data_IF_726420917609
#
_entry.id   IF_726420917609
#
_cell.length_a   1.000
_cell.length_b   1.000
_cell.length_c   1.000
_cell.angle_alpha   90.00
_cell.angle_beta   90.00
_cell.angle_gamma   90.00
#
_symmetry.space_group_name_H-M   'P 1'
#
loop_
_entity.id
_entity.type
_entity.pdbx_description
1 polymer ?
#
# COMPACT_ATOMS: atom_id res chain seq x y z
N UNK A 1 -17.23 21.41 -0.97
CA UNK A 1 -16.10 21.09 -0.58
C UNK A 1 -15.74 19.65 0.32
N UNK A 2 -15.55 18.83 -0.40
CA UNK A 2 -15.09 17.48 0.66
C UNK A 2 -13.80 16.98 0.02
N UNK A 3 -13.26 16.09 1.34
CA UNK A 3 -12.49 15.08 1.06
C UNK A 3 -12.45 13.98 1.70
N UNK A 4 -11.46 12.64 1.80
CA UNK A 4 -11.79 11.25 2.73
C UNK A 4 -12.27 11.77 3.76
N UNK A 5 -11.83 12.32 4.91
CA UNK A 5 -12.05 12.49 6.10
C UNK A 5 -12.34 13.83 6.67
N UNK A 6 -12.61 14.80 6.21
CA UNK A 6 -12.72 16.18 6.24
C UNK A 6 -11.32 17.29 6.82
N UNK A 7 -10.43 16.81 6.99
CA UNK A 7 -9.78 17.34 8.24
C UNK A 7 -8.93 18.33 6.69
N UNK A 8 -8.85 18.11 5.68
CA UNK A 8 -8.53 18.87 4.43
C UNK A 8 -9.53 20.22 3.84
N UNK A 9 -10.58 19.59 3.99
CA UNK A 9 -11.56 20.81 3.66
C UNK A 9 -11.65 21.81 5.06
N UNK A 10 -11.39 21.62 6.53
CA UNK A 10 -11.80 22.23 7.85
C UNK A 10 -10.40 23.88 7.31
N UNK A 11 -9.55 23.22 7.05
CA UNK A 11 -8.39 24.20 6.29
C UNK A 11 -8.85 25.02 5.39
N UNK A 12 -9.04 24.45 4.45
CA UNK A 12 -9.41 25.22 3.37
C UNK A 12 -10.78 25.64 3.74
N UNK A 13 -11.64 25.67 3.91
CA UNK A 13 -12.69 26.47 4.04
C UNK A 13 -12.35 27.61 5.50
N UNK A 14 -11.48 27.47 6.14
CA UNK A 14 -10.93 28.33 6.96
C UNK A 14 -10.38 29.70 6.06
N UNK A 15 -9.41 29.26 5.08
CA UNK A 15 -8.62 29.94 4.48
C UNK A 15 -9.72 30.75 3.57
N UNK A 16 -10.53 30.40 2.67
CA UNK A 16 -11.56 31.09 2.10
C UNK A 16 -12.43 31.55 2.46
N UNK A 17 -12.89 31.79 3.89
CA UNK A 17 -13.70 32.29 4.92
C UNK A 17 -12.66 33.77 5.07
N UNK A 18 -11.51 33.54 5.57
CA UNK A 18 -10.06 34.53 5.60
C UNK A 18 -9.94 35.67 4.49
N UNK A 19 -9.82 34.46 3.60
CA UNK A 19 -9.78 35.73 1.85
C UNK A 19 -10.86 36.02 1.55
N UNK A 20 -12.12 36.39 2.35
CA UNK A 20 -13.80 36.79 2.49
C UNK A 20 -14.71 36.91 1.60
N UNK A 21 -14.42 35.12 1.05
CA UNK A 21 -15.47 34.36 0.68
C UNK A 21 -16.53 33.82 1.72
N UNK A 22 -17.20 34.43 1.42
CA UNK A 22 -18.96 34.27 2.34
C UNK A 22 -19.45 33.17 2.25
N UNK A 23 -19.73 31.99 1.29
CA UNK A 23 -20.58 31.04 1.62
C UNK A 23 -19.55 29.81 0.91
N UNK A 24 -18.54 29.14 1.80
CA UNK A 24 -17.97 28.41 2.04
C UNK A 24 -18.99 27.08 2.93
N UNK A 25 -18.96 25.63 2.12
CA UNK A 25 -19.15 24.54 2.93
C UNK A 25 -18.74 23.68 2.71
N UNK A 26 -17.84 22.68 3.46
CA UNK A 26 -17.75 21.60 3.39
C UNK A 26 -18.66 20.34 3.62
N UNK A 27 -17.91 19.19 3.61
CA UNK A 27 -18.96 17.95 4.47
C UNK A 27 -18.24 17.85 5.45
N UNK A 28 -19.14 17.79 6.37
CA UNK A 28 -18.23 17.58 7.91
C UNK A 28 -18.13 15.83 8.27
N UNK A 29 -16.73 15.91 8.78
CA UNK A 29 -16.63 14.45 8.40
C UNK A 29 -16.02 13.46 7.28
N UNK A 30 -16.20 14.43 6.49
CA UNK A 30 -15.67 13.65 5.05
C UNK A 30 -16.58 12.88 4.24
N UNK A 31 -16.01 11.82 3.21
CA UNK A 31 -16.59 11.14 2.27
C UNK A 31 -17.02 10.12 3.54
N UNK A 32 -16.00 9.59 4.09
CA UNK A 32 -15.92 8.04 5.06
C UNK A 32 -17.49 8.48 5.85
N UNK A 33 -17.69 9.68 6.47
CA UNK A 33 -18.66 9.76 7.61
C UNK A 33 -19.96 9.81 6.31
N UNK A 34 -20.11 10.48 5.14
CA UNK A 34 -21.04 10.55 4.16
C UNK A 34 -21.20 8.84 3.99
N UNK A 35 -20.48 8.14 3.53
CA UNK A 35 -20.69 6.88 3.17
C UNK A 35 -21.52 6.34 4.24
N UNK A 36 -20.69 6.40 5.62
CA UNK A 36 -21.87 5.60 7.06
C UNK A 36 -23.31 6.25 7.13
N UNK A 37 -23.28 6.98 7.03
CA UNK A 37 -24.84 8.01 6.97
C UNK A 37 -25.74 7.69 6.32
N UNK A 38 -25.57 7.90 4.97
CA UNK A 38 -26.30 8.06 3.52
C UNK A 38 -26.38 6.42 2.87
N UNK A 39 -27.54 5.92 3.10
CA UNK A 39 -27.71 4.64 2.81
C UNK A 39 -27.36 4.71 0.92
N UNK A 40 -27.04 3.83 0.61
CA UNK A 40 -26.74 3.55 -1.03
C UNK A 40 -27.17 3.83 -2.09
N UNK A 41 -29.00 2.91 -2.10
CA UNK A 41 -29.83 4.00 -2.78
C UNK A 41 -30.07 5.31 -3.35
N UNK A 42 -29.49 5.74 -2.01
CA UNK A 42 -29.83 7.78 -1.78
C UNK A 42 -28.51 8.51 -1.95
N UNK A 43 -27.27 7.23 -2.34
CA UNK A 43 -26.06 7.95 -2.15
C UNK A 43 -26.09 8.83 -3.65
N UNK A 44 -25.04 9.82 -3.87
CA UNK A 44 -24.23 10.60 -5.13
C UNK A 44 -23.34 10.34 -5.11
N UNK A 45 -22.47 9.26 -4.18
CA UNK A 45 -21.45 8.90 -3.94
C UNK A 45 -21.16 7.46 -5.17
N UNK A 46 -20.50 7.57 -6.09
CA UNK A 46 -20.11 6.57 -7.58
C UNK A 46 -18.21 5.98 -7.19
N UNK A 47 -18.53 5.13 -7.44
CA UNK A 47 -17.46 3.90 -7.51
C UNK A 47 -16.84 3.81 -5.43
N UNK A 48 -15.26 3.72 -5.40
CA UNK A 48 -14.71 3.57 -4.51
C UNK A 48 -14.04 5.05 -3.39
N UNK A 49 -13.98 4.76 -2.76
CA UNK A 49 -13.24 6.08 -1.84
C UNK A 49 -11.61 5.42 -1.17
N UNK A 50 -10.88 6.37 -1.95
CA UNK A 50 -9.43 6.25 -1.77
C UNK A 50 -8.71 6.54 -0.17
N UNK A 51 -8.42 5.66 0.57
CA UNK A 51 -7.90 5.62 1.83
C UNK A 51 -6.36 5.60 1.86
N UNK A 52 -5.88 5.98 3.22
CA UNK A 52 -4.18 6.26 3.32
C UNK A 52 -3.48 5.56 3.83
N UNK A 53 -3.97 3.80 3.52
CA UNK A 53 -3.47 2.39 4.08
C UNK A 53 -3.78 1.40 3.62
N UNK A 54 -3.31 0.22 3.80
CA UNK A 54 -3.53 -0.89 2.53
C UNK A 54 -4.40 -1.44 2.28
N UNK A 55 -5.85 -0.99 2.54
CA UNK A 55 -7.03 -1.30 2.03
C UNK A 55 -7.04 -0.44 0.52
N UNK A 56 -6.14 0.53 0.37
CA UNK A 56 -5.86 1.77 -1.09
C UNK A 56 -7.80 2.06 -0.98
N UNK A 57 -8.49 1.35 -1.17
CA UNK A 57 -9.76 1.77 -1.78
C UNK A 57 -10.81 1.29 -0.13
N UNK A 58 -12.09 2.14 -0.26
CA UNK A 58 -13.33 1.24 0.43
C UNK A 58 -14.68 1.50 -0.46
N UNK A 59 -15.47 0.26 -0.71
CA UNK A 59 -16.74 0.28 -1.29
C UNK A 59 -17.09 1.35 -0.12
N UNK A 60 -18.90 1.58 -0.56
CA UNK A 60 -20.07 2.53 -0.35
C UNK A 60 -20.13 1.87 1.56
N UNK A 61 -20.32 0.59 1.78
CA UNK A 61 -20.16 -0.38 3.10
C UNK A 61 -18.99 -0.31 3.92
N UNK A 62 -17.99 0.76 3.80
CA UNK A 62 -16.81 0.93 4.27
C UNK A 62 -15.76 -0.21 4.23
N UNK A 63 -15.99 -0.82 3.68
CA UNK A 63 -14.61 -2.17 3.14
C UNK A 63 -14.39 -1.98 2.25
N UNK A 64 -12.85 -2.96 2.53
CA UNK A 64 -11.70 -2.98 1.67
C UNK A 64 -12.11 -2.97 0.12
N UNK A 65 -11.59 -2.06 -0.82
CA UNK A 65 -12.64 -1.90 -2.18
C UNK A 65 -11.47 -3.16 -3.09
N UNK A 66 -11.89 -3.31 -4.36
CA UNK A 66 -11.72 -3.21 -5.35
C UNK A 66 -9.76 -3.18 -6.02
N UNK A 67 -9.87 -2.30 -5.99
CA UNK A 67 -8.32 -1.25 -6.02
C UNK A 67 -7.01 -1.92 -4.99
N UNK A 68 -6.31 -2.45 -5.98
CA UNK A 68 -4.76 -2.39 -5.16
C UNK A 68 -3.57 -1.30 -5.34
N UNK A 69 -2.45 -1.14 -4.95
CA UNK A 69 -1.62 -0.23 -5.23
C UNK A 69 -0.20 -0.42 -5.73
N UNK A 70 -0.10 0.45 -6.61
CA UNK A 70 1.46 0.02 -7.43
C UNK A 70 2.29 0.13 -6.74
N UNK A 71 3.15 -0.53 -6.47
CA UNK A 71 4.21 -0.12 -5.11
C UNK A 71 5.39 0.78 -6.11
N UNK A 72 5.06 1.07 -7.13
CA UNK A 72 6.28 1.58 -7.43
C UNK A 72 5.71 3.55 -7.99
N UNK A 73 4.61 3.75 -8.26
CA UNK A 73 4.30 5.04 -8.40
C UNK A 73 2.99 5.67 -7.34
N UNK A 74 2.31 4.62 -6.67
CA UNK A 74 1.45 5.14 -5.42
C UNK A 74 -0.03 5.12 -5.90
N UNK A 75 -0.10 4.93 -7.06
CA UNK A 75 -1.98 4.99 -7.81
C UNK A 75 -2.62 3.93 -7.54
N UNK A 76 -3.77 3.78 -7.48
CA UNK A 76 -4.39 2.75 -7.71
C UNK A 76 -4.64 1.94 -8.63
N UNK A 77 -4.48 0.87 -8.83
CA UNK A 77 -4.79 -0.17 -9.97
C UNK A 77 -5.59 -1.37 -9.62
N UNK A 78 -6.25 -1.35 -11.07
CA UNK A 78 -7.15 -2.23 -11.09
C UNK A 78 -6.59 -3.81 -11.46
N UNK A 79 -7.35 -5.30 -11.25
CA UNK A 79 -7.46 -6.29 -11.71
C UNK A 79 -6.87 -6.17 -13.38
N UNK A 80 -7.41 -5.60 -14.32
CA UNK A 80 -6.86 -5.55 -15.48
C UNK A 80 -5.89 -4.93 -16.10
N UNK A 81 -5.86 -3.80 -15.27
CA UNK A 81 -4.32 -2.94 -15.12
C UNK A 81 -3.09 -4.10 -15.04
N UNK A 82 -3.03 -5.06 -13.75
CA UNK A 82 -2.08 -6.47 -13.62
C UNK A 82 -2.09 -7.48 -14.85
N UNK A 83 -2.93 -7.06 -16.26
CA UNK A 83 -3.16 -8.11 -17.03
C UNK A 83 -1.98 -7.73 -18.20
N UNK A 84 -1.44 -6.38 -18.23
CA UNK A 84 -1.04 -5.66 -18.96
C UNK A 84 0.58 -6.15 -18.86
N UNK A 85 1.01 -6.17 -20.35
CA UNK A 85 2.36 -6.34 -20.38
C UNK A 85 3.19 -5.83 -19.67
N UNK A 86 2.70 -3.94 -19.33
CA UNK A 86 3.32 -2.79 -18.73
C UNK A 86 3.64 -2.75 -16.96
N UNK A 87 2.65 -3.95 -16.49
CA UNK A 87 2.61 -4.33 -15.04
C UNK A 87 3.63 -5.55 -14.69
N UNK A 88 4.48 -5.29 -13.64
CA UNK A 88 5.30 -6.25 -13.17
C UNK A 88 5.49 -5.71 -11.45
N UNK A 89 4.96 -7.00 -10.83
CA UNK A 89 4.75 -6.96 -9.67
C UNK A 89 5.59 -6.24 -8.67
N UNK A 90 5.38 -5.07 -7.93
CA UNK A 90 6.40 -4.11 -6.96
C UNK A 90 7.09 -3.21 -7.79
N UNK A 91 7.11 -3.25 -8.95
CA UNK A 91 8.16 -2.40 -10.08
C UNK A 91 7.29 -1.59 -11.34
N UNK A 92 6.29 -1.83 -11.53
CA UNK A 92 5.80 -1.22 -12.58
C UNK A 92 4.42 -0.80 -12.71
N UNK A 93 3.55 -0.32 -13.56
CA UNK A 93 1.62 -0.72 -13.84
C UNK A 93 1.72 0.41 -15.52
N UNK A 94 0.49 -0.14 -15.82
CA UNK A 94 0.48 0.95 -17.31
C UNK A 94 0.31 2.37 -16.81
N UNK A 95 -0.09 2.71 -15.92
CA UNK A 95 0.46 4.04 -15.93
C UNK A 95 1.59 5.08 -15.49
N UNK A 96 3.00 4.07 -15.06
CA UNK A 96 3.82 4.23 -15.16
C UNK A 96 5.13 3.93 -15.36
N UNK A 97 4.57 2.72 -16.39
CA UNK A 97 5.99 1.62 -16.74
C UNK A 97 6.66 2.58 -18.09
N UNK A 98 5.85 3.55 -19.06
CA UNK A 98 6.53 4.67 -19.91
C UNK A 98 7.65 5.60 -19.26
N UNK A 99 7.30 6.17 -17.92
CA UNK A 99 7.88 7.32 -17.22
C UNK A 99 8.90 6.92 -15.88
N UNK A 100 9.19 5.35 -16.29
CA UNK A 100 10.16 5.61 -15.21
C UNK A 100 11.87 4.89 -15.73
N UNK A 101 12.61 5.65 -15.16
CA UNK A 101 13.86 5.56 -15.94
C UNK A 101 14.39 3.92 -15.48
N UNK A 102 15.76 3.36 -16.13
CA UNK A 102 16.11 2.43 -15.47
C UNK A 102 16.97 1.92 -14.13
N UNK A 103 17.23 3.43 -13.75
CA UNK A 103 17.73 3.11 -11.99
C UNK A 103 16.90 3.32 -11.72
N UNK A 104 15.25 4.07 -11.73
CA UNK A 104 14.22 3.44 -10.90
C UNK A 104 13.55 2.42 -10.83
N UNK A 105 13.84 1.29 -12.22
CA UNK A 105 13.40 0.07 -12.17
C UNK A 105 14.11 -0.96 -11.52
N UNK A 106 15.40 -0.97 -11.57
CA UNK A 106 16.42 -1.58 -10.92
C UNK A 106 16.13 -1.14 -9.07
N UNK A 107 16.13 -0.01 -8.88
CA UNK A 107 15.44 -0.04 -6.91
C UNK A 107 14.55 -0.42 -6.49
N UNK A 108 13.01 -0.71 -7.56
CA UNK A 108 11.91 -1.01 -7.36
C UNK A 108 12.15 -2.99 -7.27
N UNK A 109 13.25 -3.06 -8.56
CA UNK A 109 13.17 -4.95 -8.93
C UNK A 109 13.91 -5.44 -7.28
N UNK A 110 15.01 -4.57 -7.22
CA UNK A 110 15.55 -4.81 -5.73
C UNK A 110 14.96 -4.83 -4.48
N UNK A 111 14.02 -3.65 -4.01
CA UNK A 111 13.00 -3.89 -3.36
C UNK A 111 11.96 -5.16 -3.07
N UNK A 112 11.60 -5.17 -3.85
CA UNK A 112 10.06 -6.39 -4.34
C UNK A 112 10.98 -7.90 -4.14
N UNK A 113 11.97 -7.88 -4.49
CA UNK A 113 12.65 -9.36 -4.55
C UNK A 113 13.09 -9.34 -2.89
N UNK A 114 13.59 -7.83 -1.99
CA UNK A 114 13.68 -8.45 -0.71
C UNK A 114 12.50 -8.09 -0.20
N UNK A 115 11.39 -8.07 -0.41
CA UNK A 115 10.07 -8.43 0.39
C UNK A 115 9.57 -9.53 -0.10
N UNK A 116 9.85 -10.31 -0.99
CA UNK A 116 9.57 -11.68 -1.16
C UNK A 116 10.46 -12.32 -0.70
N UNK A 117 11.71 -11.97 -0.52
CA UNK A 117 12.39 -12.82 0.30
C UNK A 117 12.08 -12.91 1.92
N UNK A 118 11.85 -11.46 2.65
CA UNK A 118 11.06 -11.70 3.66
C UNK A 118 9.83 -12.38 3.91
N UNK A 119 9.16 -12.24 3.10
CA UNK A 119 7.54 -13.35 2.88
C UNK A 119 8.40 -14.55 3.06
N UNK A 120 9.19 -15.26 1.78
CA UNK A 120 9.22 -16.63 2.20
C UNK A 120 10.09 -16.69 3.27
N UNK A 121 10.46 -16.28 4.13
CA UNK A 121 10.98 -16.24 5.63
C UNK A 121 10.28 -16.28 7.18
N UNK A 122 8.81 -15.62 6.72
CA UNK A 122 7.72 -15.68 7.16
C UNK A 122 8.20 -14.25 8.19
N UNK A 123 8.91 -13.06 7.78
CA UNK A 123 9.60 -12.53 8.42
C UNK A 123 8.71 -11.34 7.64
N UNK A 124 8.66 -10.50 8.68
CA UNK A 124 7.95 -8.92 8.49
C UNK A 124 9.26 -7.95 7.67
N UNK A 125 8.69 -7.87 6.45
CA UNK A 125 9.60 -6.54 5.40
C UNK A 125 9.62 -4.81 6.04
N UNK A 126 8.48 -4.68 6.41
CA UNK A 126 8.11 -3.21 6.57
C UNK A 126 7.79 -3.37 8.33
N UNK A 127 8.22 -2.47 9.14
CA UNK A 127 7.54 -2.31 10.50
C UNK A 127 8.05 -3.35 11.68
N UNK A 128 8.84 -4.19 11.29
CA UNK A 128 9.43 -5.45 11.82
C UNK A 128 11.11 -4.85 12.68
N UNK A 129 10.72 -5.01 13.98
CA UNK A 129 11.41 -4.67 15.09
C UNK A 129 12.73 -5.18 14.49
N UNK A 130 13.59 -4.59 13.81
CA UNK A 130 14.83 -4.56 13.52
C UNK A 130 16.24 -5.59 14.67
N UNK A 131 15.98 -5.57 15.89
CA UNK A 131 16.79 -6.06 17.11
C UNK A 131 16.28 -7.71 16.79
N UNK A 132 15.14 -8.23 16.67
CA UNK A 132 14.46 -9.35 17.26
C UNK A 132 14.72 -10.29 15.91
N UNK A 133 14.53 -9.71 14.80
CA UNK A 133 15.18 -10.23 13.30
C UNK A 133 16.35 -9.97 13.09
N UNK A 134 17.03 -9.48 13.31
CA UNK A 134 18.58 -9.54 13.50
C UNK A 134 19.15 -11.07 14.52
N UNK A 135 18.86 -10.81 15.94
CA UNK A 135 18.84 -12.08 16.48
C UNK A 135 18.46 -13.18 15.72
N UNK A 136 17.32 -13.34 15.92
CA UNK A 136 16.60 -14.48 14.77
C UNK A 136 17.65 -15.14 13.24
N UNK A 137 17.99 -14.30 12.94
CA UNK A 137 18.00 -14.55 11.19
C UNK A 137 20.35 -15.00 11.90
N UNK A 138 20.56 -14.67 13.00
CA UNK A 138 21.86 -15.33 13.34
C UNK A 138 22.12 -16.98 14.13
N UNK A 139 20.37 -16.97 14.70
CA UNK A 139 20.65 -18.34 15.43
C UNK A 139 20.08 -19.09 14.23
N UNK A 140 18.97 -18.82 13.14
CA UNK A 140 18.80 -19.93 12.05
C UNK A 140 20.13 -20.04 11.17
N UNK A 141 20.73 -19.62 11.00
CA UNK A 141 21.89 -19.11 10.41
C UNK A 141 23.18 -20.30 10.94
N UNK A 142 23.31 -20.50 12.20
CA UNK A 142 23.68 -21.32 12.77
C UNK A 142 23.47 -22.78 13.21
N UNK A 143 21.98 -22.75 13.16
CA UNK A 143 21.66 -24.08 13.20
C UNK A 143 21.42 -24.54 12.36
N UNK A 144 21.22 -23.72 10.51
CA UNK A 144 21.55 -24.53 9.50
C UNK A 144 23.24 -24.74 9.16
N UNK A 145 24.00 -24.16 9.56
CA UNK A 145 25.26 -24.84 9.33
C UNK A 145 25.59 -25.95 10.59
N UNK A 146 25.06 -26.26 11.54
CA UNK A 146 25.01 -27.01 12.11
C UNK A 146 24.80 -28.08 11.59
N UNK A 147 23.29 -27.80 11.16
CA UNK A 147 22.79 -29.02 10.19
C UNK A 147 23.69 -29.55 8.94
N UNK A 148 24.28 -28.77 8.20
CA UNK A 148 24.65 -29.46 7.04
C UNK A 148 26.31 -29.84 7.41
N UNK A 149 27.07 -29.63 8.62
CA UNK A 149 28.06 -29.98 9.34
C UNK A 149 27.86 -31.75 9.81
N UNK A 150 26.65 -31.90 10.49
CA UNK A 150 26.13 -33.34 10.95
C UNK A 150 25.90 -33.84 9.04
N UNK A 151 25.02 -33.59 8.74
CA UNK A 151 24.77 -34.04 7.36
C UNK A 151 25.76 -34.41 7.04
N UNK A 152 27.37 -33.93 6.50
CA UNK A 152 27.95 -33.81 5.66
C UNK A 152 29.10 -34.89 6.45
N UNK A 153 28.94 -35.20 7.97
CA UNK A 153 29.70 -35.91 8.62
C UNK A 153 28.88 -37.50 8.58
N UNK A 154 27.72 -37.71 8.61
CA UNK A 154 26.84 -39.08 7.83
C UNK A 154 27.08 -39.55 6.80
N UNK A 155 27.93 -38.47 5.73
CA UNK A 155 28.00 -39.32 4.83
C UNK A 155 29.56 -39.62 4.29
N UNK A 156 30.04 -39.51 4.97
CA UNK A 156 31.66 -39.94 4.95
C UNK A 156 31.65 -41.45 5.55
N UNK A 157 31.08 -41.85 6.49
CA UNK A 157 31.22 -43.11 6.88
C UNK A 157 30.47 -44.62 6.41
#
# INVERSE_FOLDING_TARGET
MFCTGGIRCEKSTALLKEQGFEEVYHLKGGILKYLEDVPEEQSLWEGECFVFDDRVTVNHALEPGTYDQCNACRLPITESDKQSEKYQQGVSCPHCFDNLTEKQKARFIEREKQMQLAKERGEAHMGAEVASTVIHRRQTKEEERKRQQQIRAEKVD
#
